data_IF_423820964263
#
_entry.id   IF_423820964263
#
_cell.length_a   1.000
_cell.length_b   1.000
_cell.length_c   1.000
_cell.angle_alpha   90.00
_cell.angle_beta   90.00
_cell.angle_gamma   90.00
#
_symmetry.space_group_name_H-M   'P 1'
#
loop_
_entity.id
_entity.type
_entity.pdbx_description
1 polymer ?
#
# COMPACT_ATOMS: atom_id res chain seq x y z
N UNK A 1 -12.37 4.82 -7.91
CA UNK A 1 -12.36 2.81 -7.58
C UNK A 1 -11.36 2.69 -6.50
N UNK A 2 -9.66 2.63 -6.33
CA UNK A 2 -9.32 2.63 -5.10
C UNK A 2 -9.84 3.55 -3.80
N UNK A 3 -9.98 4.70 -3.84
CA UNK A 3 -10.86 5.32 -2.81
C UNK A 3 -11.76 5.20 -2.08
N UNK A 4 -12.77 4.21 -3.16
CA UNK A 4 -14.12 3.32 -2.35
C UNK A 4 -13.59 2.07 -1.72
N UNK A 5 -12.54 1.12 -2.64
CA UNK A 5 -11.77 0.03 -1.88
C UNK A 5 -11.74 0.49 -0.16
N UNK A 6 -10.60 1.84 -0.46
CA UNK A 6 -9.90 2.23 1.05
C UNK A 6 -11.05 2.92 2.09
N UNK A 7 -12.31 3.05 0.96
CA UNK A 7 -12.99 3.39 2.41
C UNK A 7 -13.95 2.17 2.43
N UNK A 8 -14.34 1.00 2.19
CA UNK A 8 -14.77 0.29 2.55
C UNK A 8 -13.81 -0.17 3.74
N UNK A 9 -12.30 -0.64 3.30
CA UNK A 9 -11.79 -0.75 4.58
C UNK A 9 -12.16 -0.12 5.94
N UNK A 10 -11.82 1.22 5.52
CA UNK A 10 -11.97 2.27 7.18
C UNK A 10 -12.99 2.30 7.53
N UNK A 11 -14.57 1.71 7.07
CA UNK A 11 -15.74 1.62 7.97
C UNK A 11 -15.73 0.25 8.43
N UNK A 12 -14.92 -0.85 7.68
CA UNK A 12 -14.82 -2.15 8.40
C UNK A 12 -14.35 -2.33 9.87
N UNK A 13 -12.94 -1.58 9.42
CA UNK A 13 -11.93 -0.94 11.05
C UNK A 13 -12.39 -0.66 11.93
N UNK A 14 -13.09 0.58 11.57
CA UNK A 14 -14.23 1.83 12.58
C UNK A 14 -14.99 0.87 13.53
N UNK A 15 -15.77 0.00 12.60
CA UNK A 15 -17.01 -0.62 12.96
C UNK A 15 -16.97 -1.82 14.08
N UNK A 16 -15.94 -2.72 13.55
CA UNK A 16 -16.08 -4.07 13.52
C UNK A 16 -14.40 -4.07 14.50
N UNK A 17 -13.25 -3.36 14.32
CA UNK A 17 -11.86 -3.63 15.17
C UNK A 17 -12.34 -2.57 16.18
N UNK A 18 -12.93 -1.16 16.17
CA UNK A 18 -12.67 -0.31 17.13
C UNK A 18 -11.37 0.49 16.62
N UNK A 19 -10.60 0.34 15.37
CA UNK A 19 -9.75 1.31 14.90
C UNK A 19 -10.03 2.77 14.56
N UNK A 20 -9.44 3.38 14.63
CA UNK A 20 -9.30 4.82 14.38
C UNK A 20 -9.23 5.17 12.94
N UNK A 21 -9.72 5.71 11.64
CA UNK A 21 -8.91 5.44 10.68
C UNK A 21 -8.69 6.55 9.78
N UNK A 22 -7.54 7.21 9.64
CA UNK A 22 -6.77 8.75 8.97
C UNK A 22 -6.81 8.26 7.27
N UNK A 23 -7.99 9.27 6.75
CA UNK A 23 -7.92 8.96 5.05
C UNK A 23 -6.93 10.33 4.96
N UNK A 24 -5.91 9.35 3.97
CA UNK A 24 -4.65 10.89 3.34
C UNK A 24 -5.63 11.80 2.33
N UNK A 25 -6.99 10.88 1.54
CA UNK A 25 -8.28 11.52 1.04
C UNK A 25 -9.60 10.92 1.32
N UNK A 26 -10.42 11.61 1.41
CA UNK A 26 -11.93 11.17 1.28
C UNK A 26 -12.79 11.54 0.19
N UNK A 27 -11.97 11.82 -0.44
CA UNK A 27 -12.63 12.70 -2.13
C UNK A 27 -12.11 12.10 -2.90
N UNK A 28 -12.34 12.76 -3.96
CA UNK A 28 -11.33 12.71 -5.78
C UNK A 28 -10.62 13.78 -6.07
N UNK A 29 -9.84 14.24 -4.94
CA UNK A 29 -9.14 14.88 -4.91
C UNK A 29 -7.08 14.43 -5.13
N UNK A 30 -6.41 15.41 -5.69
CA UNK A 30 -5.13 15.32 -5.54
C UNK A 30 -4.21 15.71 -4.48
N UNK A 31 -3.67 14.40 -3.70
CA UNK A 31 -2.60 14.75 -2.69
C UNK A 31 -1.52 14.52 -2.41
N UNK A 32 -0.52 15.46 -2.44
CA UNK A 32 1.32 15.18 -2.77
C UNK A 32 1.73 13.84 -2.19
N UNK A 33 2.60 13.10 -3.22
CA UNK A 33 3.23 11.78 -2.09
C UNK A 33 3.54 12.25 -0.86
N UNK A 34 4.31 13.26 -0.64
CA UNK A 34 5.16 13.50 0.62
C UNK A 34 4.25 14.09 1.83
N UNK A 35 3.13 14.65 1.35
CA UNK A 35 1.90 14.79 2.28
C UNK A 35 1.17 14.03 3.26
N UNK A 36 1.01 12.59 2.06
CA UNK A 36 0.73 11.00 2.80
C UNK A 36 1.21 10.61 4.10
N UNK A 37 2.21 10.76 3.97
CA UNK A 37 3.50 9.60 4.98
C UNK A 37 3.13 11.30 6.39
N UNK A 38 3.77 12.49 6.21
CA UNK A 38 3.59 13.63 6.93
C UNK A 38 1.89 12.94 7.72
N UNK A 39 1.02 13.57 7.13
CA UNK A 39 -0.56 13.17 7.72
C UNK A 39 -0.48 12.26 8.43
N UNK A 40 0.67 11.46 8.23
CA UNK A 40 0.59 9.89 8.99
C UNK A 40 1.28 9.63 10.11
N UNK A 41 1.95 10.69 10.14
CA UNK A 41 3.38 10.63 11.04
C UNK A 41 2.81 12.20 12.30
N UNK A 42 2.01 12.89 11.41
CA UNK A 42 1.24 14.39 12.28
C UNK A 42 0.31 13.91 13.19
N UNK A 43 -0.17 12.29 12.58
CA UNK A 43 -1.88 11.71 13.60
C UNK A 43 -1.47 11.00 14.26
N UNK A 44 -0.14 10.28 14.57
CA UNK A 44 0.69 9.40 15.27
C UNK A 44 0.12 7.85 14.86
N UNK A 45 -0.11 7.72 13.44
CA UNK A 45 -0.28 6.86 12.81
C UNK A 45 0.45 5.57 13.62
N UNK A 46 -0.68 4.39 13.65
CA UNK A 46 0.46 2.85 13.75
C UNK A 46 0.61 2.04 12.22
N UNK A 47 -0.01 2.40 11.26
CA UNK A 47 -0.07 2.02 10.25
C UNK A 47 -0.19 2.68 9.41
N UNK A 48 1.07 2.57 7.76
CA UNK A 48 -0.08 3.39 6.89
C UNK A 48 0.04 2.11 5.65
N UNK A 49 -1.01 2.23 5.55
CA UNK A 49 -1.77 0.93 4.14
C UNK A 49 -1.86 2.24 2.73
N UNK A 50 -1.26 2.21 1.70
CA UNK A 50 -1.21 2.78 0.45
C UNK A 50 -1.97 1.43 -0.27
N UNK A 51 -3.15 2.05 -0.86
CA UNK A 51 -3.96 0.79 -1.94
C UNK A 51 -4.15 1.79 -3.51
N UNK A 52 -3.46 0.72 -4.39
CA UNK A 52 -3.30 1.00 -5.72
C UNK A 52 -3.88 0.00 -6.74
N UNK A 53 -4.08 0.42 -7.89
CA UNK A 53 -4.48 -0.53 -9.23
C UNK A 53 -3.70 -0.39 -9.73
N UNK A 54 -2.76 -1.38 -10.16
CA UNK A 54 -1.26 -1.04 -10.66
C UNK A 54 -1.73 -1.13 -12.48
N UNK A 55 -0.73 -0.73 -13.04
CA UNK A 55 -0.61 -0.81 -14.85
C UNK A 55 0.17 -1.70 -15.25
N UNK A 56 -0.24 -2.31 -16.42
CA UNK A 56 1.27 -2.95 -16.96
C UNK A 56 1.29 -2.71 -18.78
N UNK A 57 2.33 -2.21 -19.67
CA UNK A 57 2.09 -2.14 -20.85
C UNK A 57 1.78 -3.62 -21.61
N UNK A 58 2.11 -4.98 -21.17
CA UNK A 58 1.60 -6.19 -21.34
C UNK A 58 0.33 -6.44 -20.59
N UNK A 59 -0.91 -5.56 -21.13
CA UNK A 59 -2.47 -5.76 -20.71
C UNK A 59 -2.41 -7.26 -20.88
N UNK A 60 -2.01 -8.18 -20.91
CA UNK A 60 -2.06 -9.83 -20.32
C UNK A 60 -1.98 -9.60 -18.77
N UNK A 61 -1.24 -9.09 -17.82
CA UNK A 61 -0.77 -9.06 -16.92
C UNK A 61 -1.76 -8.69 -16.04
N UNK A 62 -2.46 -9.65 -14.83
CA UNK A 62 -3.26 -9.62 -13.85
C UNK A 62 -2.87 -10.30 -12.28
N UNK A 63 -3.71 -9.88 -11.48
CA UNK A 63 -3.54 -10.54 -9.66
C UNK A 63 -3.38 -9.07 -8.74
N UNK A 64 -2.76 -9.42 -8.12
CA UNK A 64 -2.24 -8.81 -6.64
C UNK A 64 -1.18 -8.89 -6.71
N UNK A 65 -0.81 -7.78 -5.55
CA UNK A 65 0.93 -7.61 -5.21
C UNK A 65 0.84 -6.95 -4.17
N UNK A 66 1.66 -6.91 -2.62
CA UNK A 66 1.75 -6.11 -1.97
C UNK A 66 3.40 -5.71 -1.76
N UNK A 67 3.77 -4.57 -1.65
CA UNK A 67 5.51 -3.72 -1.95
C UNK A 67 5.31 -3.40 -0.29
N UNK A 68 6.99 -3.41 -0.03
CA UNK A 68 7.16 -3.00 0.63
C UNK A 68 8.51 -1.70 0.34
N UNK A 69 8.69 -1.05 0.91
CA UNK A 69 10.10 -0.10 0.89
C UNK A 69 11.41 -0.31 1.23
N UNK A 70 11.62 -0.37 -0.39
CA UNK A 70 13.20 -0.94 -0.21
C UNK A 70 13.72 -0.98 -1.39
N UNK A 71 15.16 -0.79 -1.64
CA UNK A 71 15.40 -0.85 -3.37
C UNK A 71 15.13 -2.17 -3.94
N UNK A 72 14.77 -1.92 -5.13
CA UNK A 72 14.13 -2.84 -5.94
C UNK A 72 14.78 -4.05 -6.37
N UNK A 73 14.23 -5.06 -6.31
CA UNK A 73 15.07 -6.39 -6.71
C UNK A 73 15.08 -7.12 -7.76
N UNK A 74 13.57 -7.13 -9.05
CA UNK A 74 13.69 -7.48 -9.92
C UNK A 74 13.32 -5.77 -10.83
N UNK A 75 13.15 -5.99 -12.27
CA UNK A 75 13.02 -5.27 -13.20
C UNK A 75 11.47 -4.13 -13.28
N UNK A 76 10.91 -5.54 -12.77
CA UNK A 76 9.20 -5.52 -12.52
C UNK A 76 8.60 -4.78 -11.44
N UNK A 77 9.52 -4.80 -10.45
CA UNK A 77 9.12 -4.37 -8.81
C UNK A 77 9.64 -2.61 -9.52
N UNK A 78 11.02 -2.46 -10.39
CA UNK A 78 11.22 -1.56 -10.08
C UNK A 78 10.67 -0.57 -11.46
N UNK A 79 10.22 -1.37 -12.07
CA UNK A 79 8.94 -0.55 -13.03
C UNK A 79 7.79 0.23 -12.32
N UNK A 80 6.93 -1.03 -11.77
CA UNK A 80 6.17 -0.04 -11.21
C UNK A 80 6.23 0.49 -10.30
N UNK A 81 7.47 0.60 -9.11
CA UNK A 81 7.76 2.10 -8.70
C UNK A 81 7.65 3.04 -9.50
N UNK A 82 8.86 3.03 -10.88
CA UNK A 82 9.30 4.30 -11.77
C UNK A 82 7.72 5.00 -11.97
N UNK A 83 6.53 3.96 -12.48
CA UNK A 83 5.25 4.63 -13.09
C UNK A 83 4.71 4.91 -11.29
N UNK A 84 4.37 4.87 -10.45
CA UNK A 84 3.52 5.29 -9.80
C UNK A 84 4.31 6.52 -8.70
N UNK A 85 6.12 6.78 -8.96
CA UNK A 85 6.63 8.04 -8.91
C UNK A 85 6.47 9.07 -9.52
N UNK A 86 6.04 8.37 -11.28
CA UNK A 86 6.02 9.55 -11.95
C UNK A 86 4.90 11.19 -11.48
N UNK A 87 4.22 10.43 -10.91
CA UNK A 87 2.78 11.08 -10.17
C UNK A 87 3.30 12.31 -9.75
N UNK A 88 4.60 12.85 -8.96
CA UNK A 88 5.22 13.46 -8.60
C UNK A 88 5.65 14.77 -9.57
N UNK A 89 5.31 14.50 -11.08
CA UNK A 89 5.39 15.45 -12.18
C UNK A 89 3.98 16.63 -12.17
N UNK A 90 2.91 15.82 -11.72
CA UNK A 90 1.47 16.72 -11.31
C UNK A 90 1.71 17.59 -9.64
N UNK A 91 2.87 17.25 -9.27
CA UNK A 91 3.31 18.05 -8.51
C UNK A 91 3.67 19.88 -8.61
N UNK A 92 3.13 21.14 -8.05
CA UNK A 92 3.72 22.04 -7.67
C UNK A 92 5.03 22.24 -7.49
N UNK A 93 5.89 21.57 -6.35
CA UNK A 93 6.57 21.60 -6.02
C UNK A 93 7.80 19.96 -5.75
N UNK A 94 8.32 20.04 -6.96
CA UNK A 94 8.94 18.91 -7.61
C UNK A 94 10.38 18.71 -6.90
N UNK A 95 10.62 19.63 -6.34
CA UNK A 95 12.18 19.56 -5.85
C UNK A 95 12.44 19.37 -4.64
N UNK A 96 11.70 18.74 -3.66
CA UNK A 96 11.74 17.94 -2.45
C UNK A 96 11.79 16.34 -3.01
N UNK A 97 11.74 16.08 -4.18
CA UNK A 97 12.19 14.80 -4.63
C UNK A 97 13.55 14.23 -5.32
N UNK A 98 14.16 15.74 -5.58
CA UNK A 98 15.68 15.90 -6.04
C UNK A 98 16.27 14.89 -5.70
N UNK A 99 16.08 14.90 -4.34
CA UNK A 99 17.43 13.81 -3.48
C UNK A 99 16.94 12.82 -2.90
N UNK A 100 16.08 12.35 -3.48
CA UNK A 100 15.23 10.93 -3.34
C UNK A 100 16.09 10.00 -4.82
N UNK A 101 16.88 9.95 -5.11
CA UNK A 101 17.90 8.92 -6.40
C UNK A 101 19.00 8.25 -5.64
N UNK A 102 19.30 7.61 -6.20
CA UNK A 102 20.75 6.67 -6.31
C UNK A 102 20.81 6.62 -4.19
N UNK A 103 22.09 6.70 -3.95
CA UNK A 103 22.35 6.47 -2.72
C UNK A 103 21.21 6.70 -1.44
N UNK A 104 20.88 8.36 -1.87
CA UNK A 104 19.93 8.89 -1.09
C UNK A 104 18.23 8.37 -1.06
N UNK A 105 18.48 7.42 -1.92
CA UNK A 105 17.18 6.88 -1.74
C UNK A 105 17.18 5.66 -0.83
N UNK A 106 18.58 5.18 -0.50
CA UNK A 106 19.06 3.84 -0.05
C UNK A 106 19.20 4.62 1.01
N UNK A 107 19.87 5.18 1.84
CA UNK A 107 19.74 6.62 2.87
C UNK A 107 18.44 6.70 3.53
N UNK A 108 17.42 6.96 2.76
CA UNK A 108 16.33 7.50 3.23
C UNK A 108 15.36 5.65 3.68
N UNK A 109 15.43 4.76 2.83
CA UNK A 109 14.67 3.52 3.14
C UNK A 109 15.74 2.95 4.36
N UNK A 110 16.78 2.76 4.40
CA UNK A 110 17.54 2.75 6.00
C UNK A 110 17.29 3.12 6.71
N UNK A 111 17.20 4.61 7.21
CA UNK A 111 16.05 5.32 7.94
C UNK A 111 14.63 4.55 8.68
N UNK A 112 14.40 4.00 7.65
CA UNK A 112 12.90 3.27 8.35
C UNK A 112 12.91 1.68 8.68
N UNK A 113 14.17 0.98 8.34
CA UNK A 113 14.49 -0.14 8.60
C UNK A 113 14.54 -0.37 10.00
N UNK A 114 13.88 0.32 10.84
CA UNK A 114 13.26 -0.35 12.11
C UNK A 114 11.93 -0.77 12.14
N UNK A 115 11.13 -0.68 11.12
CA UNK A 115 9.55 -0.88 10.89
C UNK A 115 9.62 -2.02 9.43
N UNK A 116 10.76 -2.33 9.37
CA UNK A 116 10.88 -2.78 8.09
C UNK A 116 10.50 -4.62 8.42
N UNK A 117 10.78 -5.18 9.61
CA UNK A 117 10.33 -6.57 9.84
C UNK A 117 8.75 -6.66 9.69
N UNK A 118 8.02 -5.64 10.51
CA UNK A 118 6.91 -5.37 10.53
C UNK A 118 6.06 -5.13 9.54
N UNK A 119 6.01 -4.31 8.74
CA UNK A 119 6.20 -4.50 7.26
C UNK A 119 6.12 -5.47 6.80
N UNK A 120 6.96 -6.39 6.26
CA UNK A 120 7.52 -7.34 6.51
C UNK A 120 6.04 -8.69 6.49
N UNK A 121 5.78 -8.45 7.63
CA UNK A 121 4.72 -9.15 8.47
C UNK A 121 3.30 -8.54 8.15
N UNK A 122 3.12 -7.44 8.34
CA UNK A 122 2.07 -6.78 7.55
C UNK A 122 1.62 -7.20 5.92
N UNK A 123 2.72 -6.72 5.68
CA UNK A 123 2.36 -7.54 3.66
C UNK A 123 2.41 -8.66 3.50
N UNK A 124 2.80 -9.85 3.98
CA UNK A 124 2.78 -11.21 4.12
C UNK A 124 1.18 -11.39 4.55
N UNK A 125 1.02 -11.22 5.17
CA UNK A 125 -0.53 -11.37 6.22
C UNK A 125 -1.57 -10.71 4.85
N UNK A 126 -1.68 -8.90 4.53
CA UNK A 126 -2.32 -8.95 3.50
C UNK A 126 -2.35 -9.69 2.20
N UNK A 127 -1.39 -9.92 2.15
CA UNK A 127 -1.04 -11.02 0.45
C UNK A 127 -1.83 -12.31 0.47
N UNK A 128 -1.70 -12.62 2.13
CA UNK A 128 -2.33 -14.35 2.34
C UNK A 128 -3.97 -13.84 2.39
N UNK A 129 -4.87 -13.16 2.98
CA UNK A 129 -5.93 -12.60 3.13
C UNK A 129 -6.74 -12.21 1.77
N UNK A 130 -5.77 -11.47 1.02
CA UNK A 130 -6.14 -11.36 -0.63
C UNK A 130 -6.38 -12.50 -1.25
N UNK A 131 -4.96 -13.96 -1.15
CA UNK A 131 -5.23 -14.71 -1.69
C UNK A 131 -6.23 -15.90 -1.21
N UNK A 132 -7.03 -15.77 -0.22
CA UNK A 132 -8.24 -16.40 0.24
C UNK A 132 -9.78 -16.20 -0.34
N UNK A 133 -9.37 -14.56 -0.59
CA UNK A 133 -11.05 -14.08 -1.12
C UNK A 133 -11.29 -13.79 -2.50
N UNK A 134 -9.27 -13.44 -3.29
CA UNK A 134 -9.76 -13.45 -4.60
C UNK A 134 -9.54 -14.57 -5.40
N UNK A 135 -9.78 -14.48 -6.74
CA UNK A 135 -9.77 -15.59 -7.49
C UNK A 135 -9.36 -14.45 -8.21
N UNK A 136 -8.07 -14.73 -8.45
CA UNK A 136 -6.68 -13.75 -9.34
C UNK A 136 -5.84 -14.08 -9.07
N UNK A 137 -4.54 -14.65 -10.21
CA UNK A 137 -3.23 -14.62 -9.25
C UNK A 137 -2.56 -13.45 -8.25
N UNK A 138 -2.41 -14.56 -7.26
CA UNK A 138 -1.47 -14.15 -6.81
C UNK A 138 -0.30 -13.83 -6.83
N UNK A 139 0.86 -12.49 -6.98
CA UNK A 139 1.86 -12.58 -7.01
C UNK A 139 2.71 -12.11 -6.35
N UNK A 140 2.48 -12.11 -4.99
CA UNK A 140 3.56 -12.34 -3.51
C UNK A 140 3.78 -10.73 -3.25
N UNK A 141 4.71 -11.09 -2.20
CA UNK A 141 5.36 -9.68 -1.47
C UNK A 141 6.59 -9.33 -2.46
N UNK A 142 6.52 -8.20 -2.63
CA UNK A 142 7.74 -7.24 -3.65
C UNK A 142 8.09 -6.31 -2.56
N UNK A 143 9.28 -5.96 -3.41
CA UNK A 143 10.24 -4.77 -2.88
C UNK A 143 10.49 -3.56 -3.68
N UNK A 144 9.73 -2.26 -3.41
CA UNK A 144 10.70 -1.54 -4.36
C UNK A 144 10.42 0.17 -3.90
N UNK A 145 11.38 1.02 -4.48
CA UNK A 145 11.48 2.14 -3.91
C UNK A 145 10.16 3.31 -4.38
N UNK A 146 9.13 2.90 -3.73
CA UNK A 146 7.82 3.87 -3.72
C UNK A 146 7.98 4.76 -2.68
N UNK A 147 7.48 6.25 -3.38
CA UNK A 147 8.28 7.55 -2.80
C UNK A 147 6.88 7.96 -1.45
N UNK A 148 5.75 7.31 -1.72
CA UNK A 148 4.54 7.28 -1.11
C UNK A 148 4.79 6.51 0.22
N UNK A 149 5.94 6.00 0.45
CA UNK A 149 5.93 4.99 1.81
C UNK A 149 7.48 5.99 2.29
N UNK A 150 7.89 6.34 1.73
CA UNK A 150 9.21 7.04 2.31
C UNK A 150 8.64 8.02 3.60
N UNK A 151 9.61 8.22 4.31
CA UNK A 151 9.52 9.20 5.82
C UNK A 151 8.04 9.18 6.13
N UNK A 152 7.78 7.86 6.23
CA UNK A 152 6.83 7.22 7.24
C UNK A 152 7.55 6.31 8.74
N UNK A 153 6.66 6.82 9.55
CA UNK A 153 7.87 6.76 10.77
C UNK A 153 6.65 5.70 11.60
N UNK A 154 6.04 4.67 10.66
CA UNK A 154 5.12 3.40 11.41
C UNK A 154 5.54 2.02 10.10
N UNK A 155 5.20 1.02 10.23
CA UNK A 155 4.93 -0.04 9.49
C UNK A 155 4.35 0.48 8.42
N UNK A 156 4.25 0.26 7.32
CA UNK A 156 3.89 0.31 5.48
C UNK A 156 3.99 -0.63 4.42
N UNK A 157 2.98 -0.20 3.85
CA UNK A 157 2.68 -1.41 2.32
C UNK A 157 2.20 -0.58 1.58
N UNK A 158 2.31 -1.03 0.39
CA UNK A 158 1.69 -0.48 -0.92
C UNK A 158 0.74 -1.88 -1.31
N UNK A 159 -0.01 -1.84 -1.67
CA UNK A 159 -1.21 -2.97 -2.10
C UNK A 159 -1.75 -2.48 -2.83
N UNK A 160 -1.43 -3.47 -4.48
CA UNK A 160 -2.15 -3.91 -5.27
C UNK A 160 -2.66 -4.45 -6.04
N UNK A 161 -4.30 -3.62 -5.55
CA UNK A 161 -5.47 -4.75 -5.41
C UNK A 161 -5.71 -5.43 -6.78
N UNK A 162 -4.98 -5.36 -7.95
CA UNK A 162 -5.34 -5.73 -9.76
C UNK A 162 -4.64 -4.86 -10.53
N UNK A 163 -4.47 -4.82 -11.89
CA UNK A 163 -3.47 -4.51 -13.01
C UNK A 163 -5.31 -3.72 -14.08
N UNK A 164 -5.22 -2.08 -13.34
CA UNK A 164 -6.50 -1.48 -14.14
C UNK A 164 -6.13 -1.78 -15.56
N UNK A 165 -4.83 -1.73 -16.35
CA UNK A 165 -4.81 -1.92 -17.66
C UNK A 165 -5.09 -3.16 -18.20
N UNK A 166 -5.53 -4.36 -17.53
CA UNK A 166 -5.57 -5.95 -17.87
C UNK A 166 -8.00 -5.09 -17.85
N UNK A 167 -8.36 -5.66 -19.18
CA UNK A 167 -9.62 -5.56 -19.29
C UNK A 167 -10.79 -6.11 -18.41
N UNK A 168 -9.99 -7.15 -18.48
CA UNK A 168 -10.82 -8.12 -17.44
C UNK A 168 -10.86 -7.89 -15.90
N UNK A 169 -9.40 -7.16 -15.55
CA UNK A 169 -9.78 -7.18 -14.30
C UNK A 169 -10.43 -5.09 -13.72
N UNK A 170 -9.78 -4.63 -14.46
CA UNK A 170 -10.92 -3.23 -14.47
C UNK A 170 -12.26 -3.64 -14.60
N UNK A 171 -12.78 -4.35 -15.52
CA UNK A 171 -14.58 -4.66 -15.41
C UNK A 171 -14.61 -5.42 -13.80
N UNK A 172 -13.81 -6.19 -13.26
CA UNK A 172 -13.88 -6.63 -11.53
C UNK A 172 -13.75 -5.77 -10.76
N UNK A 173 -13.00 -4.86 -10.87
CA UNK A 173 -12.33 -3.42 -10.46
C UNK A 173 -13.92 -2.53 -9.53
N UNK A 174 -14.65 -2.27 -10.95
CA UNK A 174 -15.26 -1.51 -11.19
C UNK A 174 -16.74 -2.37 -10.31
N UNK A 175 -16.65 -3.58 -9.79
CA UNK A 175 -17.61 -4.03 -9.65
C UNK A 175 -18.07 -3.94 -7.57
N UNK A 176 -18.86 -3.58 -7.12
CA UNK A 176 -19.15 -3.51 -6.00
C UNK A 176 -18.76 -5.09 -4.83
N UNK A 177 -19.23 -5.90 -5.50
CA UNK A 177 -18.93 -7.08 -4.87
C UNK A 177 -17.53 -7.43 -4.50
N UNK A 178 -16.74 -7.18 -5.92
CA UNK A 178 -15.52 -7.36 -5.98
C UNK A 178 -14.33 -6.38 -5.12
N UNK A 179 -15.14 -5.36 -4.79
CA UNK A 179 -14.38 -4.19 -3.74
C UNK A 179 -14.66 -4.32 -3.04
N UNK A 180 -15.72 -4.79 -2.40
CA UNK A 180 -16.09 -5.32 -1.07
C UNK A 180 -14.89 -6.44 -0.43
N UNK A 181 -14.94 -7.66 -1.33
CA UNK A 181 -13.76 -9.20 -1.36
C UNK A 181 -12.13 -8.50 -1.01
N UNK A 182 -11.82 -7.15 -1.43
CA UNK A 182 -10.61 -6.50 -1.33
C UNK A 182 -10.31 -6.08 -0.20
N UNK A 183 -11.68 -5.26 -0.13
CA UNK A 183 -11.59 -4.55 1.48
C UNK A 183 -11.88 -5.09 2.50
N UNK A 184 -12.30 -6.27 2.50
CA UNK A 184 -12.57 -7.25 3.61
C UNK A 184 -11.11 -8.05 3.56
N UNK A 185 -10.16 -8.49 2.72
CA UNK A 185 -8.83 -9.02 3.01
C UNK A 185 -8.14 -7.91 3.45
N UNK A 186 -7.84 -6.73 3.38
CA UNK A 186 -7.64 -5.45 3.47
C UNK A 186 -7.30 -5.66 5.32
N UNK A 187 -8.85 -5.54 5.27
CA UNK A 187 -9.42 -5.25 7.01
C UNK A 187 -8.91 -6.42 7.20
N UNK A 188 -8.77 -7.48 7.52
CA UNK A 188 -9.05 -9.25 7.45
C UNK A 188 -7.12 -9.24 8.13
N UNK A 189 -6.44 -8.72 7.43
CA UNK A 189 -5.19 -8.58 7.29
C UNK A 189 -4.59 -7.72 8.04
N UNK A 190 -4.78 -6.63 8.42
CA UNK A 190 -4.66 -5.27 9.52
C UNK A 190 -5.18 -5.83 10.74
N UNK A 191 -6.25 -6.74 11.03
CA UNK A 191 -6.70 -6.82 12.35
C UNK A 191 -5.78 -8.07 12.52
N UNK A 192 -5.44 -8.89 12.07
CA UNK A 192 -4.76 -10.30 12.23
C UNK A 192 -3.20 -9.55 12.78
N UNK A 193 -2.82 -8.84 11.82
CA UNK A 193 -1.54 -8.02 12.52
C UNK A 193 -1.42 -6.85 13.79
N UNK A 194 -2.45 -6.49 13.97
CA UNK A 194 -2.88 -5.74 15.34
C UNK A 194 -2.66 -7.03 16.17
N UNK A 195 -3.34 -7.77 16.14
CA UNK A 195 -3.73 -8.97 16.96
C UNK A 195 -2.50 -9.70 17.46
N UNK A 196 -1.38 -10.17 16.36
CA UNK A 196 -0.41 -10.79 16.41
C UNK A 196 0.59 -9.87 17.02
N UNK A 197 0.62 -8.65 17.09
CA UNK A 197 1.57 -7.39 17.57
C UNK A 197 1.07 -7.84 19.42
N UNK A 198 -0.26 -6.75 19.48
CA UNK A 198 -0.58 -7.37 20.49
C UNK A 198 -0.28 -8.21 21.75
N UNK A 199 -0.19 -9.38 20.94
CA UNK A 199 0.03 -10.59 21.89
C UNK A 199 1.47 -10.51 21.90
N UNK A 200 2.36 -10.50 21.04
CA UNK A 200 3.94 -9.96 21.34
C UNK A 200 4.10 -8.96 22.68
N UNK A 201 3.52 -8.19 22.54
CA UNK A 201 4.05 -7.12 23.55
C UNK A 201 3.00 -7.71 24.82
N UNK A 202 2.16 -8.27 24.92
CA UNK A 202 1.79 -8.92 26.09
C UNK A 202 2.73 -10.04 26.93
N UNK A 203 3.71 -10.48 25.98
CA UNK A 203 4.23 -11.54 26.52
C UNK A 203 3.95 -13.15 26.29
N UNK A 204 2.69 -13.40 25.59
CA UNK A 204 2.33 -14.46 25.34
C UNK A 204 2.86 -15.19 24.24
#
# INVERSE_FOLDING_TARGET
>A
MVLDITKRVGRLLEKNAGIKVVYTRDEDVFVPIIDRTKMANDTNGKLFVSVHANSNPNRKIQGFETYLLRPGKSEDAIDVASRENAVIKLEEKTGQYDNLTGENLIMATMAQSIFMKESEDLAAIIQMELDKRLNTPNRGVKQAGFYVLIGASMPNVLVEVGFISNPAEEKKLKQAVHKQRIAESIYEGIKHFKYSREKLLAGD
#
